data_IF_659849336651
#
_entry.id   IF_659849336651
#
_cell.length_a   1.000
_cell.length_b   1.000
_cell.length_c   1.000
_cell.angle_alpha   90.00
_cell.angle_beta   90.00
_cell.angle_gamma   90.00
#
_symmetry.space_group_name_H-M   'P 1'
#
loop_
_entity.id
_entity.type
_entity.pdbx_description
1 polymer ?
#
# COMPACT_ATOMS: atom_id res chain seq x y z
N UNK A 1 -1.54 23.63 22.52
CA UNK A 1 -1.17 21.95 22.52
C UNK A 1 -0.31 21.88 21.18
N UNK A 2 0.87 21.64 21.48
CA UNK A 2 2.59 21.99 20.44
C UNK A 2 2.50 20.53 19.81
N UNK A 3 1.87 20.39 18.51
CA UNK A 3 2.32 19.41 17.53
C UNK A 3 3.69 18.86 18.50
N UNK A 4 3.77 17.42 19.29
CA UNK A 4 5.40 16.64 18.93
C UNK A 4 5.71 16.52 17.74
N UNK A 5 6.18 17.02 16.82
CA UNK A 5 6.83 16.36 15.60
C UNK A 5 7.69 15.50 16.09
N UNK A 6 6.65 14.18 15.94
CA UNK A 6 7.29 12.97 16.03
C UNK A 6 8.19 12.53 15.10
N UNK A 7 9.73 12.42 15.65
CA UNK A 7 10.76 12.72 14.52
C UNK A 7 10.74 10.72 13.86
N UNK A 8 10.28 11.21 12.95
CA UNK A 8 10.39 9.59 11.74
C UNK A 8 11.68 9.39 11.59
N UNK A 9 12.00 8.55 12.24
CA UNK A 9 13.44 8.14 12.10
C UNK A 9 13.35 7.16 11.24
N UNK A 10 12.74 6.45 10.61
CA UNK A 10 12.72 5.10 9.15
C UNK A 10 11.43 5.27 8.35
N UNK A 11 11.19 5.02 7.35
CA UNK A 11 10.42 4.62 6.57
C UNK A 11 11.09 4.21 5.28
N UNK A 12 9.57 3.32 4.68
CA UNK A 12 10.11 2.64 3.29
C UNK A 12 9.20 3.17 2.18
N UNK A 13 9.85 3.07 1.65
CA UNK A 13 9.48 3.87 0.18
C UNK A 13 9.48 2.84 -1.29
N UNK A 14 9.14 3.02 -2.56
CA UNK A 14 8.95 2.31 -4.02
C UNK A 14 10.16 2.76 -4.93
N UNK A 15 10.67 2.39 -5.47
CA UNK A 15 11.73 2.22 -6.56
C UNK A 15 11.27 2.64 -7.94
N UNK A 16 11.67 2.69 -8.81
CA UNK A 16 11.42 2.93 -10.02
C UNK A 16 10.84 1.29 -10.54
N UNK A 17 10.00 1.32 -11.47
CA UNK A 17 9.41 0.04 -11.84
C UNK A 17 10.49 -0.88 -13.21
N UNK A 18 10.51 -1.49 -13.19
CA UNK A 18 11.79 -2.22 -14.16
C UNK A 18 11.17 -3.49 -15.03
N UNK A 19 11.54 -3.75 -16.14
CA UNK A 19 11.53 -5.44 -16.40
C UNK A 19 12.74 -6.03 -16.45
N UNK A 20 12.08 -7.47 -16.13
CA UNK A 20 13.31 -8.79 -16.05
C UNK A 20 12.60 -9.80 -16.76
N UNK A 21 12.82 -10.52 -18.12
CA UNK A 21 12.07 -11.62 -18.86
C UNK A 21 10.88 -11.07 -19.26
N UNK A 22 10.43 -10.25 -19.37
CA UNK A 22 8.92 -9.30 -19.83
C UNK A 22 7.91 -9.07 -18.90
N UNK A 23 8.18 -9.32 -17.55
CA UNK A 23 7.81 -9.25 -16.51
C UNK A 23 7.99 -7.98 -15.73
N UNK A 24 7.17 -7.61 -14.95
CA UNK A 24 7.17 -6.29 -14.69
C UNK A 24 7.54 -6.41 -12.82
N UNK A 25 8.31 -5.55 -12.31
CA UNK A 25 8.98 -5.59 -10.74
C UNK A 25 9.28 -4.02 -10.43
N UNK A 26 9.28 -3.85 -9.46
CA UNK A 26 9.73 -2.87 -8.25
C UNK A 26 9.78 -3.30 -7.12
N UNK A 27 11.11 -2.06 -6.41
CA UNK A 27 11.82 -2.43 -5.43
C UNK A 27 11.36 -1.74 -4.28
N UNK A 28 11.09 -2.48 -3.10
CA UNK A 28 11.07 -1.72 -1.85
C UNK A 28 12.24 -1.64 -1.44
N UNK A 29 11.62 -0.16 -1.27
CA UNK A 29 13.51 1.04 -0.07
C UNK A 29 13.12 0.76 1.06
N UNK A 30 14.19 0.83 1.66
CA UNK A 30 14.37 1.23 3.02
C UNK A 30 15.34 2.09 3.05
N UNK A 31 14.79 3.47 4.56
CA UNK A 31 15.61 4.71 4.38
C UNK A 31 15.24 5.33 5.98
N UNK A 32 16.27 6.18 6.27
CA UNK A 32 16.10 7.01 7.78
C UNK A 32 16.29 8.41 7.61
N UNK A 33 15.68 9.29 7.94
CA UNK A 33 15.84 10.90 8.36
C UNK A 33 17.38 11.50 7.86
N UNK A 34 18.07 10.70 9.12
CA UNK A 34 19.52 10.52 8.39
C UNK A 34 20.36 10.19 7.87
N UNK A 35 20.21 9.07 6.97
CA UNK A 35 21.14 8.79 5.75
C UNK A 35 20.33 8.87 4.41
N UNK A 36 20.80 9.55 3.66
CA UNK A 36 20.80 9.40 1.88
C UNK A 36 20.58 7.91 1.58
N UNK A 37 21.06 6.77 1.88
CA UNK A 37 21.35 5.87 1.71
C UNK A 37 19.97 5.06 1.82
N UNK A 38 19.83 4.52 0.53
CA UNK A 38 18.45 3.42 0.04
C UNK A 38 18.82 2.17 0.12
N UNK A 39 18.42 0.70 1.44
CA UNK A 39 18.42 -0.44 1.10
C UNK A 39 17.44 -0.86 0.50
N UNK A 40 17.49 -2.06 -0.28
CA UNK A 40 16.69 -3.02 -1.02
C UNK A 40 16.24 -3.90 0.11
N UNK A 41 14.61 -3.67 0.76
CA UNK A 41 14.26 -4.77 1.22
C UNK A 41 13.58 -5.73 0.20
N UNK A 42 13.15 -5.68 -0.63
CA UNK A 42 12.55 -6.27 -1.52
C UNK A 42 12.36 -6.28 -2.74
N UNK A 43 11.98 -7.19 -3.86
CA UNK A 43 11.61 -6.93 -5.27
C UNK A 43 10.32 -7.78 -5.63
N UNK A 44 9.18 -7.35 -5.84
CA UNK A 44 7.72 -7.56 -5.94
C UNK A 44 7.35 -7.79 -7.69
N UNK A 45 6.78 -8.55 -7.84
CA UNK A 45 6.12 -8.78 -9.37
C UNK A 45 4.88 -7.93 -9.33
N UNK A 46 5.39 -7.23 -10.11
CA UNK A 46 3.72 -5.93 -10.58
C UNK A 46 2.65 -6.41 -11.93
N UNK A 47 1.34 -6.90 -11.47
CA UNK A 47 0.66 -7.21 -12.11
C UNK A 47 -0.34 -6.08 -11.95
N UNK A 48 -0.92 -5.81 -12.73
CA UNK A 48 -2.03 -4.21 -13.09
C UNK A 48 -3.27 -4.79 -13.07
N UNK A 49 -3.82 -5.43 -12.08
CA UNK A 49 -5.06 -5.99 -12.29
C UNK A 49 -5.58 -5.75 -10.90
N UNK A 50 -7.15 -5.80 -10.76
CA UNK A 50 -7.75 -5.81 -9.47
C UNK A 50 -7.76 -7.13 -8.64
N UNK A 51 -7.56 -7.80 -9.66
CA UNK A 51 -7.11 -9.27 -8.71
C UNK A 51 -5.81 -9.83 -9.18
N UNK A 52 -4.93 -10.27 -8.94
CA UNK A 52 -4.18 -11.20 -9.47
C UNK A 52 -2.61 -12.18 -8.17
N UNK A 53 -2.50 -13.13 -8.62
CA UNK A 53 -1.24 -14.06 -8.05
C UNK A 53 0.36 -13.16 -8.23
N UNK A 54 1.01 -13.25 -7.86
CA UNK A 54 2.39 -12.73 -7.72
C UNK A 54 3.42 -13.38 -7.18
N UNK A 55 4.59 -12.93 -7.41
CA UNK A 55 5.74 -13.46 -6.10
C UNK A 55 6.79 -12.09 -5.28
N UNK A 56 7.40 -11.66 -4.38
CA UNK A 56 8.13 -11.09 -3.98
C UNK A 56 9.25 -12.31 -3.73
N UNK A 57 10.41 -11.24 -3.57
CA UNK A 57 11.84 -11.76 -3.50
C UNK A 57 12.49 -11.10 -2.04
N UNK A 58 12.39 -11.66 -1.07
CA UNK A 58 12.88 -11.11 0.36
C UNK A 58 13.95 -11.74 0.86
N UNK A 59 15.30 -11.16 0.55
CA UNK A 59 16.49 -11.97 1.12
C UNK A 59 16.82 -13.36 0.84
N UNK A 60 16.54 -12.76 -0.79
CA UNK A 60 16.58 -14.25 -1.82
C UNK A 60 15.53 -15.09 -1.34
N UNK A 61 14.80 -14.98 -0.80
CA UNK A 61 13.55 -16.16 -0.90
C UNK A 61 12.06 -15.67 -0.86
N UNK A 62 11.69 -16.16 -2.07
CA UNK A 62 10.33 -15.69 -2.55
C UNK A 62 8.84 -15.78 -1.61
N UNK A 63 8.44 -15.12 -1.94
CA UNK A 63 7.39 -14.56 -1.27
C UNK A 63 6.48 -14.86 -2.49
N UNK A 64 5.16 -15.64 -2.50
CA UNK A 64 3.75 -15.98 -3.20
C UNK A 64 2.76 -14.88 -2.47
N UNK A 65 2.40 -14.38 -3.63
CA UNK A 65 1.76 -12.95 -3.37
C UNK A 65 0.11 -13.02 -3.55
N UNK A 66 -1.00 -12.87 -3.17
CA UNK A 66 -2.43 -12.52 -3.49
C UNK A 66 -3.16 -11.55 -3.25
N UNK A 67 -3.67 -11.02 -3.98
CA UNK A 67 -4.28 -9.43 -3.77
C UNK A 67 -5.54 -9.48 -4.67
N UNK A 68 -6.77 -8.79 -3.99
CA UNK A 68 -7.81 -8.79 -4.74
C UNK A 68 -8.50 -7.32 -4.09
N UNK A 69 -8.74 -6.94 -4.72
CA UNK A 69 -9.53 -5.04 -4.49
C UNK A 69 -11.13 -5.37 -3.76
N UNK A 70 -11.42 -6.63 -4.07
CA UNK A 70 -12.60 -6.95 -3.22
C UNK A 70 -12.27 -7.29 -1.85
N UNK A 71 -11.27 -7.42 -1.29
CA UNK A 71 -10.87 -7.43 0.26
C UNK A 71 -10.09 -7.98 0.70
N UNK A 72 -9.34 -8.75 0.09
CA UNK A 72 -8.01 -9.49 0.10
C UNK A 72 -7.03 -9.21 -0.11
N UNK A 73 -5.92 -9.29 0.86
CA UNK A 73 -4.33 -9.49 0.61
C UNK A 73 -3.32 -10.37 1.32
N UNK A 74 -2.69 -11.28 0.44
CA UNK A 74 -1.84 -12.77 1.49
C UNK A 74 -0.46 -12.65 0.68
N UNK A 75 0.33 -13.08 1.70
CA UNK A 75 1.71 -13.29 1.66
C UNK A 75 1.83 -14.23 2.16
N UNK A 76 2.38 -15.55 1.34
CA UNK A 76 2.67 -16.96 1.93
C UNK A 76 4.29 -16.62 1.70
N UNK A 77 5.01 -17.02 3.15
CA UNK A 77 6.42 -17.09 3.48
C UNK A 77 6.88 -18.62 3.20
N UNK A 78 8.10 -18.60 2.80
CA UNK A 78 8.60 -19.79 2.55
C UNK A 78 8.90 -21.09 3.71
N UNK A 79 8.82 -20.33 4.71
CA UNK A 79 8.39 -21.67 6.09
C UNK A 79 7.00 -22.10 6.12
N UNK A 80 5.92 -21.13 5.41
CA UNK A 80 4.50 -22.17 5.30
C UNK A 80 3.73 -20.50 6.36
N UNK A 81 4.41 -19.83 7.15
CA UNK A 81 3.27 -18.85 7.63
C UNK A 81 2.95 -17.76 6.49
N UNK A 82 1.68 -17.75 7.12
CA UNK A 82 0.91 -16.54 5.83
C UNK A 82 0.40 -14.92 6.84
N UNK A 83 0.47 -14.06 6.02
CA UNK A 83 -0.17 -12.87 6.57
C UNK A 83 -1.08 -12.91 5.69
N UNK A 84 -2.06 -11.85 6.36
CA UNK A 84 -3.01 -11.30 5.76
C UNK A 84 -3.82 -9.82 5.64
N UNK A 85 -4.50 -9.40 4.92
CA UNK A 85 -4.81 -7.73 5.26
C UNK A 85 -6.05 -8.36 4.30
N UNK A 86 -7.19 -7.81 5.24
CA UNK A 86 -8.51 -7.91 5.02
C UNK A 86 -9.49 -6.70 5.18
N UNK A 87 -10.20 -5.90 4.25
CA UNK A 87 -10.74 -4.75 4.24
C UNK A 87 -12.14 -4.89 4.80
N UNK A 88 -12.73 -6.17 5.27
CA UNK A 88 -14.24 -6.77 5.78
C UNK A 88 -14.58 -6.79 4.44
N UNK A 89 -16.51 -6.37 5.40
CA UNK A 89 -17.27 -6.36 4.27
C UNK A 89 -16.85 -5.17 3.17
N UNK A 90 -16.06 -4.72 3.05
CA UNK A 90 -15.60 -3.60 1.82
C UNK A 90 -14.31 -4.06 1.21
N UNK A 91 -14.86 -3.57 0.04
CA UNK A 91 -13.45 -3.55 -0.99
C UNK A 91 -12.58 -2.49 -0.12
N UNK A 92 -11.17 -2.76 -1.01
CA UNK A 92 -10.08 -1.87 -0.30
C UNK A 92 -10.23 -0.15 -0.94
N UNK A 93 -10.54 -0.34 -1.82
CA UNK A 93 -11.07 0.83 -2.40
C UNK A 93 -12.51 1.96 -1.67
N UNK A 94 -13.11 1.24 -0.54
CA UNK A 94 -14.39 1.75 0.65
C UNK A 94 -14.05 1.90 1.56
N UNK A 95 -12.90 0.72 2.11
CA UNK A 95 -12.80 0.41 3.45
C UNK A 95 -12.28 1.41 4.08
N UNK A 96 -12.46 1.85 5.09
CA UNK A 96 -11.81 2.81 6.25
C UNK A 96 -10.75 2.13 7.23
N UNK A 97 -11.25 0.57 7.22
CA UNK A 97 -10.37 -0.11 8.45
C UNK A 97 -9.68 -1.03 7.76
N UNK A 98 -8.50 -1.77 7.61
CA UNK A 98 -7.58 -2.93 7.17
C UNK A 98 -7.12 -4.10 8.58
N UNK A 99 -8.28 -4.89 8.74
CA UNK A 99 -7.25 -5.75 9.34
C UNK A 99 -6.19 -6.36 9.17
N UNK A 100 -5.35 -6.47 9.94
CA UNK A 100 -3.72 -7.25 9.08
C UNK A 100 -3.45 -8.24 10.45
N UNK A 101 -3.16 -9.35 9.93
CA UNK A 101 -2.21 -10.73 10.78
C UNK A 101 -1.52 -11.08 10.15
N UNK A 102 -0.17 -10.69 11.02
CA UNK A 102 1.09 -11.35 10.94
C UNK A 102 1.79 -12.91 11.36
N UNK A 103 0.95 -13.63 11.13
CA UNK A 103 0.93 -15.18 11.99
C UNK A 103 0.77 -14.80 13.87
N UNK A 104 -0.34 -14.21 13.70
CA UNK A 104 -0.55 -13.77 14.92
C UNK A 104 -0.30 -12.80 15.40
N UNK A 105 0.42 -11.82 15.03
CA UNK A 105 0.31 -10.62 15.10
C UNK A 105 -0.44 -9.75 14.22
N UNK A 106 -1.37 -9.05 15.52
CA UNK A 106 -2.35 -8.38 15.19
C UNK A 106 -2.27 -6.69 14.51
N UNK A 107 -2.54 -6.26 13.89
CA UNK A 107 -2.63 -5.03 13.49
C UNK A 107 -3.75 -4.27 13.05
N UNK A 108 -3.90 -3.32 12.12
CA UNK A 108 -4.90 -2.53 11.69
C UNK A 108 -4.36 -1.24 10.98
N UNK A 109 -5.25 -1.06 9.51
CA UNK A 109 -4.76 0.17 9.38
C UNK A 109 -5.82 0.81 8.85
N UNK A 110 -6.12 2.38 9.95
CA UNK A 110 -7.17 2.96 9.82
C UNK A 110 -7.08 4.03 9.22
N UNK A 111 -8.22 4.39 8.47
CA UNK A 111 -8.09 5.81 7.72
C UNK A 111 -8.98 7.08 8.40
N UNK A 112 -7.82 8.25 8.35
CA UNK A 112 -7.93 9.06 9.65
C UNK A 112 -8.63 10.16 8.78
N UNK A 113 -7.97 10.62 7.78
CA UNK A 113 -8.82 11.21 6.80
C UNK A 113 -8.66 11.27 4.89
N UNK A 114 -9.25 10.95 4.10
CA UNK A 114 -9.12 10.89 2.93
C UNK A 114 -8.37 9.57 2.56
N UNK A 115 -6.76 10.02 2.35
CA UNK A 115 -6.13 9.30 1.79
C UNK A 115 -4.60 9.30 2.66
N UNK A 116 -5.06 9.57 4.50
CA UNK A 116 -4.27 9.59 5.25
C UNK A 116 -4.51 8.55 5.60
N UNK A 117 -3.57 7.42 6.65
CA UNK A 117 -3.94 6.71 7.47
C UNK A 117 -2.74 6.08 8.48
N UNK A 118 -3.24 5.49 9.80
CA UNK A 118 -2.21 5.24 10.29
C UNK A 118 -1.90 3.71 10.46
N UNK A 119 -1.69 2.89 11.03
CA UNK A 119 -1.45 1.54 11.75
C UNK A 119 -1.01 1.22 12.80
N UNK A 120 -2.09 0.74 13.68
CA UNK A 120 -2.10 0.66 15.04
C UNK A 120 -1.74 -0.98 15.34
N UNK A 121 -1.31 -0.98 16.32
CA UNK A 121 -0.58 -2.90 17.15
C UNK A 121 -2.52 -2.83 17.82
N UNK A 122 -2.46 -4.43 18.31
CA UNK A 122 -3.74 -4.86 19.23
C UNK A 122 -3.97 -4.18 20.07
N UNK A 123 -2.60 -3.13 21.26
CA UNK A 123 -3.31 -2.21 22.39
C UNK A 123 -3.57 -1.28 21.91
N UNK A 124 -3.58 -0.71 20.50
CA UNK A 124 -4.09 0.98 19.81
C UNK A 124 -2.82 1.71 20.30
N UNK A 125 -1.85 1.24 20.24
CA UNK A 125 -0.70 1.99 19.63
C UNK A 125 0.01 2.20 18.22
N UNK A 126 0.04 3.35 18.09
CA UNK A 126 0.67 3.55 16.45
C UNK A 126 2.11 2.93 16.35
N UNK A 127 2.22 1.98 15.13
CA UNK A 127 3.16 1.71 14.68
C UNK A 127 3.44 2.11 13.37
N UNK A 128 2.72 2.62 12.51
CA UNK A 128 3.42 3.17 11.44
C UNK A 128 2.22 4.37 10.74
N UNK A 129 2.58 5.49 9.82
CA UNK A 129 1.78 5.81 9.13
C UNK A 129 1.95 5.65 7.74
N UNK A 130 0.82 6.04 6.74
CA UNK A 130 1.30 6.04 5.58
C UNK A 130 0.53 7.56 5.17
N UNK A 131 0.40 7.90 3.41
CA UNK A 131 -0.15 8.89 2.75
C UNK A 131 -0.34 8.66 1.66
N UNK A 132 -1.30 9.43 0.39
CA UNK A 132 -1.12 9.25 -0.87
C UNK A 132 -1.37 10.72 -1.23
N UNK A 133 -1.11 11.66 -0.33
CA UNK A 133 -1.90 13.18 -0.68
C UNK A 133 -0.87 13.98 -1.47
N UNK A 134 0.46 13.58 -1.00
CA UNK A 134 1.89 14.34 -2.16
C UNK A 134 2.34 13.86 -2.73
N UNK A 135 2.77 12.85 -3.11
CA UNK A 135 3.35 12.18 -4.00
C UNK A 135 2.80 11.30 -4.91
N UNK A 136 1.28 11.25 -5.09
CA UNK A 136 0.69 10.10 -5.70
C UNK A 136 0.79 8.91 -4.93
N UNK A 137 0.27 6.98 -6.13
CA UNK A 137 0.50 6.19 -5.41
C UNK A 137 1.94 5.82 -6.48
N UNK A 138 2.69 6.67 -6.82
CA UNK A 138 4.05 6.35 -7.36
C UNK A 138 5.12 6.59 -6.49
N UNK A 139 4.81 7.46 -5.10
CA UNK A 139 5.76 6.70 -3.78
C UNK A 139 4.99 6.91 -2.61
N UNK A 140 4.44 5.59 -2.73
CA UNK A 140 3.31 5.25 -1.32
C UNK A 140 4.83 5.26 -0.21
N UNK A 141 4.68 5.98 0.65
CA UNK A 141 5.98 5.92 1.67
C UNK A 141 4.90 5.46 2.98
N UNK A 142 5.91 4.78 3.88
CA UNK A 142 5.34 4.07 4.61
C UNK A 142 6.34 5.04 6.12
N UNK A 143 6.08 5.71 7.36
CA UNK A 143 6.90 5.77 7.95
C UNK A 143 6.35 5.03 9.26
N UNK A 144 7.47 4.85 10.01
CA UNK A 144 7.41 4.18 11.16
C UNK A 144 7.78 5.02 12.27
N UNK A 145 7.43 4.40 13.56
CA UNK A 145 7.40 4.91 14.58
C UNK A 145 8.80 4.31 14.98
N UNK A 146 9.55 5.25 16.10
CA UNK A 146 10.83 4.84 16.11
C UNK A 146 10.94 3.71 17.68
N UNK A 147 9.91 3.87 18.32
CA UNK A 147 9.81 3.34 19.62
C UNK A 147 9.39 1.86 19.29
N UNK A 148 8.77 1.73 18.59
CA UNK A 148 8.07 0.22 18.07
C UNK A 148 8.88 -0.97 17.39
N UNK A 149 8.52 -2.08 17.94
CA UNK A 149 9.67 -3.10 17.49
C UNK A 149 8.83 -3.53 16.24
N UNK A 150 9.30 -3.65 14.87
CA UNK A 150 8.57 -4.55 13.54
C UNK A 150 9.81 -4.66 13.11
N UNK A 151 9.30 -6.41 12.80
CA UNK A 151 9.97 -7.19 12.46
C UNK A 151 10.60 -6.83 11.05
N UNK A 152 11.36 -6.91 9.82
CA UNK A 152 11.47 -6.63 8.32
C UNK A 152 10.74 -7.10 7.57
N UNK A 153 10.45 -8.76 7.83
CA UNK A 153 8.93 -9.17 6.86
C UNK A 153 7.91 -8.14 7.34
N UNK A 154 7.36 -8.16 8.39
CA UNK A 154 6.23 -7.12 9.03
C UNK A 154 6.01 -5.97 8.41
N UNK A 155 7.25 -5.43 8.07
CA UNK A 155 7.35 -3.73 7.56
C UNK A 155 7.37 -4.26 5.97
N UNK A 156 7.98 -5.17 5.33
CA UNK A 156 7.64 -5.55 4.05
C UNK A 156 6.39 -5.61 3.49
N UNK A 157 5.74 -6.42 4.40
CA UNK A 157 4.49 -6.59 3.98
C UNK A 157 3.01 -5.34 4.68
N UNK A 158 3.67 -4.73 5.18
CA UNK A 158 2.56 -3.74 5.77
C UNK A 158 2.87 -2.46 4.85
N UNK A 159 4.06 -2.49 4.50
CA UNK A 159 4.47 -1.41 3.26
C UNK A 159 3.59 -1.95 1.73
N UNK A 160 3.70 -3.11 1.84
CA UNK A 160 3.15 -3.60 0.37
C UNK A 160 1.38 -3.23 0.48
N UNK A 161 0.64 -3.84 1.66
CA UNK A 161 -0.83 -3.42 1.97
C UNK A 161 -0.76 -2.13 1.68
N UNK A 162 -0.32 -1.37 2.39
CA UNK A 162 -0.29 0.09 2.24
C UNK A 162 -0.18 0.75 0.65
N UNK A 163 0.17 0.13 -0.12
CA UNK A 163 0.77 0.81 -1.26
C UNK A 163 -0.35 0.27 -2.09
N UNK A 164 -1.22 -1.33 -1.97
CA UNK A 164 -2.35 -1.90 -2.37
C UNK A 164 -3.38 -1.03 -2.06
N UNK A 165 -3.52 -0.84 -0.68
CA UNK A 165 -4.44 0.60 -0.33
C UNK A 165 -4.90 1.96 -1.06
N UNK A 166 -4.03 2.51 -1.34
CA UNK A 166 -3.72 3.24 -2.15
C UNK A 166 -3.80 3.18 -3.70
N UNK A 167 -3.22 2.02 -3.89
CA UNK A 167 -3.75 1.92 -5.32
C UNK A 167 -5.11 1.95 -6.06
N UNK A 168 -5.75 1.02 -5.00
CA UNK A 168 -6.91 0.69 -4.73
C UNK A 168 -8.22 2.16 -4.77
N UNK A 169 -7.86 2.75 -4.09
CA UNK A 169 -8.36 4.23 -3.67
C UNK A 169 -8.26 4.83 -5.11
N UNK A 170 -7.24 4.93 -5.77
CA UNK A 170 -6.70 5.77 -6.79
C UNK A 170 -8.04 5.23 -8.32
N UNK A 171 -8.02 4.06 -8.37
CA UNK A 171 -9.00 3.17 -9.28
C UNK A 171 -10.23 3.87 -8.86
N UNK A 172 -11.08 3.57 -7.89
CA UNK A 172 -12.06 4.13 -7.64
C UNK A 172 -12.53 5.66 -8.34
N UNK A 173 -11.81 6.21 -7.94
CA UNK A 173 -11.86 8.09 -8.53
C UNK A 173 -11.85 8.33 -10.03
N UNK A 174 -10.80 7.44 -10.70
CA UNK A 174 -11.09 7.44 -12.00
C UNK A 174 -11.88 7.08 -12.70
N UNK A 175 -12.52 6.20 -12.20
CA UNK A 175 -13.94 5.62 -12.76
C UNK A 175 -15.37 6.62 -12.77
N UNK A 176 -15.41 7.40 -11.68
CA UNK A 176 -16.11 8.43 -11.69
C UNK A 176 -16.28 9.07 -12.62
N UNK A 177 -14.69 9.63 -12.51
CA UNK A 177 -14.64 11.20 -13.95
C UNK A 177 -15.06 10.43 -15.14
N UNK A 178 -14.44 9.20 -15.84
CA UNK A 178 -14.91 8.47 -16.65
C UNK A 178 -16.09 8.96 -17.79
N UNK A 179 -16.95 8.30 -16.20
CA UNK A 179 -18.60 8.14 -16.62
C UNK A 179 -18.57 9.46 -17.11
N UNK A 180 -18.12 10.41 -15.83
CA UNK A 180 -18.88 11.58 -16.34
C UNK A 180 -18.19 12.14 -17.57
N UNK A 181 -17.52 12.19 -18.23
CA UNK A 181 -16.39 12.37 -19.38
C UNK A 181 -17.73 12.21 -20.42
N UNK A 182 -17.68 10.83 -20.68
CA UNK A 182 -18.66 10.11 -21.38
C UNK A 182 -19.78 10.35 -21.98
N UNK A 183 -20.29 10.64 -20.46
CA UNK A 183 -21.98 11.38 -20.33
C UNK A 183 -21.91 13.04 -20.94
N UNK A 184 -21.06 14.06 -20.34
CA UNK A 184 -20.79 15.07 -20.69
C UNK A 184 -19.97 15.57 -22.02
N UNK A 185 -19.95 14.49 -23.04
CA UNK A 185 -19.19 14.49 -24.23
C UNK A 185 -20.61 15.29 -25.06
N UNK A 186 -21.13 14.27 -25.29
CA UNK A 186 -22.74 14.16 -26.01
C UNK A 186 -23.21 15.64 -25.95
N UNK A 187 -23.46 15.78 -24.40
CA UNK A 187 -24.20 17.11 -24.29
C UNK A 187 -23.32 18.64 -24.59
N UNK A 188 -21.97 18.27 -25.12
CA UNK A 188 -21.19 19.56 -25.96
C UNK A 188 -21.62 19.36 -26.83
N UNK A 189 -21.48 18.09 -27.45
CA UNK A 189 -21.79 18.14 -29.29
C UNK A 189 -23.08 18.40 -29.56
N UNK A 190 -24.21 18.52 -28.43
CA UNK A 190 -25.73 19.20 -28.75
C UNK A 190 -25.45 20.77 -28.62
N UNK A 191 -25.29 20.90 -27.47
CA UNK A 191 -25.07 22.39 -27.33
C UNK A 191 -24.27 23.39 -28.25
N UNK A 192 -22.90 22.77 -29.09
CA UNK A 192 -21.83 23.32 -30.11
C UNK A 192 -22.79 23.60 -31.41
N UNK A 193 -23.65 22.60 -31.65
CA UNK A 193 -24.11 22.62 -33.46
C UNK A 193 -25.37 22.13 -33.25
N UNK A 194 -26.32 22.83 -32.30
CA UNK A 194 -27.79 23.07 -31.99
C UNK A 194 -28.06 24.18 -31.88
#
# INVERSE_FOLDING_TARGET
MTSKDLIVTSYTSWGKRFKNDGKLFINLLRSTTDSADEKVLATFGEVPSKSFETTATVDEQQWELSFSIDGTATAKLPDGRVFSANAGEKTFTKSKRIEIDMDGTAMAAVNEDKNNWIIDDSEENKVAQFTGMNNGVRRAIVEFEPDVEVTQEQEIFLSWVARKTLESRMLGSSWGLTLFLIILTPIIIFLTFS
#
